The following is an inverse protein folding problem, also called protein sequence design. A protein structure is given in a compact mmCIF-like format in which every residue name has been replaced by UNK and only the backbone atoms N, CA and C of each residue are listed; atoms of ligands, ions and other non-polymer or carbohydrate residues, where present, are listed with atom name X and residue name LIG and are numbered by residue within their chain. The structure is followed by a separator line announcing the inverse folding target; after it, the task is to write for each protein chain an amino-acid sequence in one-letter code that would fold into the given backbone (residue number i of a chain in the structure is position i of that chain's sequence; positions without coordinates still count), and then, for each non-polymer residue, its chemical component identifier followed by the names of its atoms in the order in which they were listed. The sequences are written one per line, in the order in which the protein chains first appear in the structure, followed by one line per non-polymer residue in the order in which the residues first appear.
data_IF_506346127145
#
_entry.id   IF_506346127145
#
_cell.length_a   1.000
_cell.length_b   1.000
_cell.length_c   1.000
_cell.angle_alpha   90.00
_cell.angle_beta   90.00
_cell.angle_gamma   90.00
#
_symmetry.space_group_name_H-M   'P 1'
#
loop_
_entity.id
_entity.type
_entity.pdbx_description
1 polymer ?
#
# COMPACT_ATOMS: atom_id res chain seq x y z
N UNK A 1 8.19 11.85 -0.65
CA UNK A 1 7.59 10.75 -0.60
C UNK A 1 6.89 9.62 0.39
N UNK A 2 6.06 10.53 1.10
CA UNK A 2 4.39 10.11 1.30
C UNK A 2 3.58 9.98 0.06
N UNK A 3 3.70 11.10 -0.74
CA UNK A 3 2.92 11.30 -1.87
C UNK A 3 2.95 10.27 -2.87
N UNK A 4 4.42 9.74 -3.12
CA UNK A 4 4.80 8.65 -4.13
C UNK A 4 4.03 7.31 -3.72
N UNK A 5 4.31 6.84 -2.07
CA UNK A 5 3.38 6.04 -1.55
C UNK A 5 2.25 5.52 -1.86
N UNK A 6 1.23 7.11 -2.20
CA UNK A 6 -0.16 7.16 -2.20
C UNK A 6 -0.11 6.64 -3.80
N UNK A 7 0.68 7.59 -4.46
CA UNK A 7 0.69 7.06 -5.61
C UNK A 7 0.65 5.78 -6.69
N UNK A 8 1.42 5.12 -5.67
CA UNK A 8 2.06 3.65 -5.96
C UNK A 8 1.13 2.54 -5.26
N UNK A 9 0.15 3.09 -4.64
CA UNK A 9 -0.83 2.51 -3.89
C UNK A 9 -2.16 2.24 -4.46
N UNK A 10 -2.39 3.44 -5.19
CA UNK A 10 -3.23 3.59 -6.23
C UNK A 10 -3.16 3.40 -7.39
N UNK A 11 -2.29 3.08 -8.05
CA UNK A 11 -1.80 1.89 -9.43
C UNK A 11 -2.13 0.72 -8.92
N UNK A 12 -1.68 0.70 -7.74
CA UNK A 12 -1.87 -1.24 -7.43
C UNK A 12 -3.19 -1.87 -7.32
N UNK A 13 -3.73 -0.56 -6.54
CA UNK A 13 -5.22 -0.80 -6.81
C UNK A 13 -6.05 -1.22 -8.18
N UNK A 14 -5.59 -0.18 -9.05
CA UNK A 14 -6.06 0.14 -10.26
C UNK A 14 -5.72 -1.19 -10.87
N UNK A 15 -4.72 -1.89 -10.27
CA UNK A 15 -4.22 -3.24 -11.24
C UNK A 15 -5.32 -4.18 -10.87
N UNK A 16 -5.69 -4.17 -9.42
CA UNK A 16 -6.28 -5.29 -8.54
C UNK A 16 -7.47 -5.37 -9.11
N UNK A 17 -7.96 -3.79 -9.27
CA UNK A 17 -9.55 -3.68 -9.96
C UNK A 17 -9.55 -4.17 -11.42
N UNK A 18 -8.39 -4.58 -11.82
CA UNK A 18 -8.54 -4.35 -13.19
C UNK A 18 -7.94 -6.24 -13.58
N UNK A 19 -7.85 -6.92 -12.51
CA UNK A 19 -7.33 -8.29 -12.67
C UNK A 19 -8.73 -8.52 -11.77
N UNK A 20 -9.28 -8.20 -11.27
CA UNK A 20 -10.40 -8.43 -10.19
C UNK A 20 -11.70 -9.32 -10.82
N UNK A 21 -11.82 -10.62 -11.64
CA UNK A 21 -12.82 -10.76 -12.19
C UNK A 21 -13.58 -12.26 -11.68
N UNK A 22 -15.17 -12.53 -11.74
CA UNK A 22 -15.42 -12.93 -11.48
C UNK A 22 -15.11 -14.42 -10.94
N UNK A 23 -14.26 -15.31 -12.27
CA UNK A 23 -13.73 -16.45 -12.46
C UNK A 23 -11.86 -16.93 -12.67
N UNK A 24 -11.19 -15.62 -12.07
CA UNK A 24 -9.70 -15.33 -12.25
C UNK A 24 -8.98 -17.21 -12.83
N UNK A 25 -8.52 -17.34 -13.82
CA UNK A 25 -7.74 -17.73 -14.39
C UNK A 25 -6.10 -18.25 -12.97
N UNK A 26 -5.31 -19.08 -13.13
CA UNK A 26 -4.54 -19.49 -12.24
C UNK A 26 -3.22 -18.00 -12.36
N UNK A 27 -3.29 -17.87 -14.04
CA UNK A 27 -2.48 -16.82 -13.41
C UNK A 27 -3.08 -14.84 -13.01
N UNK A 28 -4.58 -15.28 -13.43
CA UNK A 28 -5.06 -13.88 -12.88
C UNK A 28 -4.83 -14.10 -10.84
N UNK A 29 -5.13 -15.03 -10.69
CA UNK A 29 -5.11 -15.07 -9.30
C UNK A 29 -3.90 -14.77 -8.93
N UNK A 30 -2.67 -15.42 -9.70
CA UNK A 30 -1.06 -14.85 -9.40
C UNK A 30 -0.78 -13.44 -8.95
N UNK A 31 -1.82 -13.18 -10.37
CA UNK A 31 -1.32 -11.74 -10.28
C UNK A 31 -2.07 -11.21 -9.00
N UNK A 32 -3.51 -11.37 -8.52
CA UNK A 32 -3.87 -10.58 -7.73
C UNK A 32 -3.61 -10.96 -6.26
N UNK A 33 -3.22 -11.69 -6.31
CA UNK A 33 -2.22 -12.42 -4.96
C UNK A 33 -0.98 -11.42 -4.99
N UNK A 34 -0.13 -11.54 -5.35
CA UNK A 34 0.91 -10.52 -5.64
C UNK A 34 0.59 -9.12 -5.69
N UNK A 35 -0.34 -8.54 -5.62
CA UNK A 35 -0.87 -7.04 -5.64
C UNK A 35 -1.69 -6.77 -4.05
N UNK A 36 -2.24 -8.14 -3.83
CA UNK A 36 -2.59 -7.82 -2.44
C UNK A 36 -1.35 -7.51 -1.32
N UNK A 37 -0.23 -8.41 -1.73
CA UNK A 37 1.19 -8.50 -1.11
C UNK A 37 1.61 -7.02 -1.46
N UNK A 38 1.87 -7.06 -2.41
CA UNK A 38 2.79 -5.58 -2.80
C UNK A 38 1.44 -4.32 -2.00
N UNK A 39 0.18 -4.21 -1.92
CA UNK A 39 -0.57 -3.47 -1.11
C UNK A 39 -0.53 -3.48 0.13
N UNK A 40 0.09 -4.55 0.46
CA UNK A 40 0.19 -4.48 2.46
C UNK A 40 1.81 -4.16 2.76
N UNK A 41 2.46 -4.02 1.60
CA UNK A 41 4.09 -3.80 1.57
C UNK A 41 4.14 -2.78 1.96
N UNK A 42 3.32 -1.83 0.58
CA UNK A 42 3.21 -0.16 0.38
C UNK A 42 2.31 0.47 1.99
N UNK A 43 1.53 -0.58 2.18
CA UNK A 43 0.99 0.17 3.84
C UNK A 43 1.39 0.10 4.92
N UNK A 44 2.33 -1.07 4.76
CA UNK A 44 3.21 -1.35 5.89
C UNK A 44 4.22 0.57 5.72
N UNK A 45 4.98 0.64 4.54
CA UNK A 45 6.02 1.70 4.74
C UNK A 45 5.27 3.15 4.91
N UNK A 46 3.95 3.18 4.47
CA UNK A 46 2.79 4.56 4.54
C UNK A 46 3.06 4.57 6.40
N UNK A 47 2.36 3.47 6.95
CA UNK A 47 2.77 3.37 8.39
C UNK A 47 3.80 3.75 8.89
N UNK A 48 4.92 3.32 8.85
CA UNK A 48 5.93 3.88 9.06
C UNK A 48 6.44 5.37 8.66
N UNK A 49 6.08 5.60 7.56
CA UNK A 49 5.97 7.35 7.38
C UNK A 49 5.39 7.85 8.56
N UNK A 50 3.76 7.72 8.56
CA UNK A 50 3.04 8.25 9.54
C UNK A 50 3.79 7.91 10.93
N UNK A 51 4.18 6.98 11.52
CA UNK A 51 4.83 6.95 12.79
C UNK A 51 6.21 7.76 13.32
N UNK A 52 7.05 7.74 11.75
CA UNK A 52 8.07 8.85 11.83
C UNK A 52 7.65 10.23 12.18
N UNK A 53 6.72 10.85 11.52
CA UNK A 53 5.67 11.65 11.26
C UNK A 53 5.63 12.07 12.60
N UNK A 54 5.35 11.43 13.54
CA UNK A 54 4.07 11.10 14.90
C UNK A 54 5.48 11.39 15.70
N UNK A 55 6.42 10.25 15.79
CA UNK A 55 7.16 10.81 17.15
C UNK A 55 8.06 12.20 16.38
N UNK A 56 8.49 12.62 15.54
CA UNK A 56 9.51 13.78 15.17
C UNK A 56 7.88 14.69 15.89
N UNK A 57 6.85 15.26 15.51
CA UNK A 57 6.13 16.13 16.14
C UNK A 57 5.94 16.05 17.40
N UNK A 58 5.42 14.70 17.82
CA UNK A 58 4.72 14.30 19.05
C UNK A 58 5.66 14.43 20.70
N UNK A 59 6.79 14.53 20.22
CA UNK A 59 8.03 14.37 21.27
C UNK A 59 8.26 15.53 21.16
N UNK A 60 8.25 16.78 20.26
CA UNK A 60 8.32 17.82 20.80
C UNK A 60 7.16 18.50 21.65
N UNK A 61 5.80 17.82 21.46
CA UNK A 61 5.05 18.58 22.39
C UNK A 61 4.98 17.85 23.37
N UNK A 62 5.67 16.50 24.12
CA UNK A 62 5.76 16.20 25.24
C UNK A 62 7.09 16.86 26.13
N UNK A 63 7.88 17.48 25.29
CA UNK A 63 9.13 17.57 25.73
C UNK A 63 8.97 18.93 26.82
#
# INVERSE_FOLDING_TARGET
MFQDLVNIKRKLLDKHKQYNVSNPDEYREGILSGLVVALQTVDQLMESEDEKMAREYGEDGKS
#
